data_IF_683800072791
#
_entry.id   IF_683800072791
#
_cell.length_a   1.000
_cell.length_b   1.000
_cell.length_c   1.000
_cell.angle_alpha   90.00
_cell.angle_beta   90.00
_cell.angle_gamma   90.00
#
_symmetry.space_group_name_H-M   'P 1'
#
loop_
_entity.id
_entity.type
_entity.pdbx_description
1 polymer ?
#
# COMPACT_ATOMS: atom_id res chain seq x y z
N UNK A 1 -1.55 13.64 12.01
CA UNK A 1 -0.51 12.62 13.11
C UNK A 1 0.38 11.66 12.28
N UNK A 2 0.13 11.11 11.62
CA UNK A 2 0.77 10.03 10.74
C UNK A 2 2.50 10.52 10.53
N UNK A 3 2.26 11.27 10.02
CA UNK A 3 3.07 12.10 8.59
C UNK A 3 4.74 12.87 10.05
N UNK A 4 3.88 12.97 11.24
CA UNK A 4 4.50 13.53 12.06
C UNK A 4 5.29 12.54 12.83
N UNK A 5 4.91 11.39 13.34
CA UNK A 5 5.74 10.21 13.48
C UNK A 5 6.75 9.57 12.44
N UNK A 6 6.29 10.08 11.13
CA UNK A 6 7.41 9.31 10.16
C UNK A 6 9.08 10.00 10.29
N UNK A 7 9.78 8.88 9.67
CA UNK A 7 11.23 9.35 9.89
C UNK A 7 11.17 9.58 8.32
N UNK A 8 12.37 10.90 8.16
CA UNK A 8 12.69 11.78 6.84
C UNK A 8 13.07 10.82 6.04
N UNK A 9 12.53 10.86 5.25
CA UNK A 9 13.40 10.39 4.06
C UNK A 9 14.81 10.86 3.67
N UNK A 10 16.04 9.50 3.64
CA UNK A 10 17.13 9.80 3.15
C UNK A 10 17.94 9.71 4.35
N UNK A 11 17.51 10.16 5.59
CA UNK A 11 18.45 10.35 6.88
C UNK A 11 19.09 9.03 7.39
N UNK A 12 20.27 8.99 7.63
CA UNK A 12 20.98 7.82 8.54
C UNK A 12 21.17 8.46 10.12
N UNK A 13 21.24 7.83 11.19
CA UNK A 13 21.84 7.56 11.97
C UNK A 13 22.53 6.23 12.31
N UNK A 14 23.70 6.55 12.48
CA UNK A 14 24.81 5.50 12.52
C UNK A 14 24.89 4.46 13.18
N UNK A 15 24.55 5.70 14.51
CA UNK A 15 24.58 4.61 15.44
C UNK A 15 22.93 4.02 16.50
N UNK A 16 21.96 4.48 15.41
CA UNK A 16 20.59 3.90 15.85
C UNK A 16 20.12 3.13 14.30
N UNK A 17 20.46 1.92 14.43
CA UNK A 17 20.28 1.18 13.33
C UNK A 17 18.85 0.46 13.17
N UNK A 18 18.44 0.49 13.95
CA UNK A 18 16.70 0.53 14.22
C UNK A 18 15.55 1.52 13.51
N UNK A 19 16.29 3.05 13.43
CA UNK A 19 15.75 3.87 12.31
C UNK A 19 16.14 4.08 10.77
N UNK A 20 14.99 4.16 10.44
CA UNK A 20 14.88 3.87 8.99
C UNK A 20 13.95 4.60 8.13
N UNK A 21 14.34 5.18 7.26
CA UNK A 21 13.33 5.99 6.36
C UNK A 21 12.08 5.47 6.05
N UNK A 22 10.74 5.90 6.47
CA UNK A 22 9.48 5.81 6.25
C UNK A 22 9.84 5.74 5.03
N UNK A 23 8.77 4.71 4.19
CA UNK A 23 8.59 4.33 2.61
C UNK A 23 7.21 5.08 2.26
N UNK A 24 6.39 4.59 2.95
CA UNK A 24 4.84 4.98 2.60
C UNK A 24 4.03 5.15 4.11
N UNK A 25 2.86 5.36 4.06
CA UNK A 25 1.81 5.44 4.83
C UNK A 25 0.58 4.40 4.34
N UNK A 26 -0.53 4.74 5.60
CA UNK A 26 -1.64 3.78 5.16
C UNK A 26 -2.38 4.45 6.05
N UNK A 27 -3.77 4.63 5.65
CA UNK A 27 -4.73 5.15 6.89
C UNK A 27 -6.29 4.16 6.26
N UNK A 28 -6.93 3.32 7.10
CA UNK A 28 -7.91 2.98 7.14
C UNK A 28 -8.75 3.43 7.58
N UNK A 29 -9.90 4.08 7.09
CA UNK A 29 -11.44 4.55 7.41
C UNK A 29 -12.26 3.37 7.56
N UNK A 30 -12.53 2.86 9.09
CA UNK A 30 -12.70 1.46 8.79
C UNK A 30 -14.82 1.79 8.79
N UNK A 31 -14.92 2.97 9.05
CA UNK A 31 -16.52 3.51 8.78
C UNK A 31 -17.34 3.42 6.99
N UNK A 32 -16.25 4.09 6.32
CA UNK A 32 -16.57 4.21 4.94
C UNK A 32 -16.17 2.65 4.27
N UNK A 33 -15.17 2.03 4.69
CA UNK A 33 -14.47 1.50 4.05
C UNK A 33 -13.61 1.52 3.00
N UNK A 34 -12.81 2.19 2.96
CA UNK A 34 -11.95 2.84 2.46
C UNK A 34 -10.49 2.75 2.86
N UNK A 35 -9.34 2.15 2.06
CA UNK A 35 -8.55 1.61 1.99
C UNK A 35 -7.17 2.89 2.02
N UNK A 36 -6.39 4.15 2.29
CA UNK A 36 -5.60 5.12 1.88
C UNK A 36 -4.54 4.34 1.65
N UNK A 37 -3.64 4.80 0.96
CA UNK A 37 -1.69 4.57 0.80
C UNK A 37 -1.81 5.81 0.02
N UNK A 38 -0.47 6.39 0.79
CA UNK A 38 0.75 7.35 0.66
C UNK A 38 2.25 6.85 -0.04
N UNK A 39 2.78 7.06 -1.15
CA UNK A 39 4.20 7.03 -0.81
C UNK A 39 4.63 8.21 -0.74
N UNK A 40 6.37 7.91 0.17
CA UNK A 40 6.96 8.98 0.28
C UNK A 40 7.34 9.67 -0.85
N UNK A 41 8.24 9.08 -2.21
CA UNK A 41 8.96 9.09 -2.62
C UNK A 41 7.67 9.96 -4.00
N UNK A 42 6.51 9.61 -4.55
CA UNK A 42 5.61 10.28 -5.45
C UNK A 42 4.85 11.14 -4.61
N UNK A 43 4.33 12.62 -5.32
CA UNK A 43 3.02 12.75 -4.41
C UNK A 43 1.21 12.00 -4.84
N UNK A 44 1.58 10.80 -4.72
CA UNK A 44 0.48 10.03 -4.61
C UNK A 44 -0.12 9.78 -3.73
N UNK A 45 -1.32 9.94 -3.69
CA UNK A 45 -2.67 9.93 -2.47
C UNK A 45 -3.40 8.52 -3.44
N UNK A 46 -3.42 7.38 -3.26
CA UNK A 46 -4.50 6.87 -3.61
C UNK A 46 -5.21 5.66 -2.43
N UNK A 47 -6.58 5.69 -2.89
CA UNK A 47 -7.35 5.00 -2.05
C UNK A 47 -8.28 3.45 -2.74
N UNK A 48 -8.51 2.74 -2.19
CA UNK A 48 -9.46 1.46 -2.51
C UNK A 48 -10.45 2.11 -1.51
N UNK A 49 -11.87 1.44 -2.53
CA UNK A 49 -12.92 1.86 -2.07
C UNK A 49 -13.42 0.46 -1.46
N UNK A 50 -13.23 -0.33 -0.54
CA UNK A 50 -13.62 -1.89 -0.40
C UNK A 50 -15.05 -2.31 -0.77
N UNK A 51 -16.22 -1.43 -0.50
CA UNK A 51 -17.59 -1.06 -0.72
C UNK A 51 -17.46 -1.66 -2.31
N UNK A 52 -16.91 -1.49 -3.28
CA UNK A 52 -16.76 -1.80 -4.76
C UNK A 52 -16.11 -3.16 -5.15
N UNK A 53 -15.67 -3.75 -4.32
CA UNK A 53 -14.71 -5.00 -4.42
C UNK A 53 -15.42 -6.12 -3.92
N UNK A 54 -15.96 -6.82 -5.36
CA UNK A 54 -16.53 -8.32 -4.49
C UNK A 54 -15.73 -9.24 -3.92
N UNK A 55 -15.74 -9.51 -2.30
CA UNK A 55 -15.10 -10.50 -2.36
C UNK A 55 -15.33 -11.90 -1.60
N UNK A 56 -16.88 -12.29 -2.39
CA UNK A 56 -17.45 -13.56 -2.64
C UNK A 56 -17.02 -14.23 -3.01
N UNK A 57 -16.89 -15.76 -2.34
CA UNK A 57 -15.61 -16.76 -2.70
C UNK A 57 -16.29 -17.33 -4.49
N UNK A 58 -16.94 -17.28 -4.93
CA UNK A 58 -17.80 -17.18 -6.23
C UNK A 58 -17.36 -16.68 -7.24
N UNK A 59 -16.58 -15.77 -7.04
CA UNK A 59 -15.92 -14.79 -7.93
C UNK A 59 -14.97 -14.32 -7.87
N UNK A 60 -13.86 -14.40 -5.93
CA UNK A 60 -13.15 -14.38 -5.36
C UNK A 60 -12.20 -14.79 -6.42
N UNK A 61 -10.78 -14.14 -6.91
CA UNK A 61 -9.62 -13.85 -7.68
C UNK A 61 -8.53 -13.36 -6.54
N UNK A 62 -7.42 -13.48 -6.61
CA UNK A 62 -6.42 -12.74 -6.17
C UNK A 62 -6.27 -11.67 -7.27
N UNK A 63 -6.85 -10.25 -6.86
CA UNK A 63 -6.29 -8.89 -7.97
C UNK A 63 -5.16 -8.25 -6.73
N UNK A 64 -4.65 -7.30 -8.29
CA UNK A 64 -3.67 -6.55 -7.73
C UNK A 64 -3.47 -5.36 -8.37
N UNK A 65 -3.12 -4.34 -7.43
CA UNK A 65 -2.98 -2.93 -7.67
C UNK A 65 -0.91 -2.54 -8.16
N UNK A 66 -0.33 -2.88 -9.44
CA UNK A 66 0.65 -2.57 -9.69
C UNK A 66 1.44 -0.91 -9.16
N UNK A 67 1.95 -0.66 -8.28
CA UNK A 67 2.43 0.39 -7.64
C UNK A 67 3.79 0.81 -8.37
N UNK A 68 4.44 0.40 -9.54
CA UNK A 68 5.94 -0.34 -9.77
C UNK A 68 6.71 0.31 -8.84
N UNK A 69 8.37 0.41 -9.46
CA UNK A 69 9.37 0.28 -8.46
C UNK A 69 9.09 1.36 -7.40
N UNK A 70 9.19 1.32 -6.23
CA UNK A 70 9.27 2.66 -5.54
C UNK A 70 8.05 3.61 -5.35
N UNK A 71 6.93 2.93 -5.64
CA UNK A 71 5.41 3.31 -6.06
C UNK A 71 5.50 4.56 -6.97
N UNK A 72 6.26 4.51 -8.16
CA UNK A 72 6.87 5.59 -9.67
C UNK A 72 5.64 5.33 -10.61
N UNK A 73 4.60 3.98 -10.43
CA UNK A 73 3.23 4.63 -11.58
C UNK A 73 2.40 6.07 -10.92
N UNK A 74 2.20 6.23 -11.63
CA UNK A 74 1.10 7.86 -11.48
C UNK A 74 0.27 7.83 -11.73
N UNK A 75 -0.60 7.08 -10.12
CA UNK A 75 -1.55 6.75 -9.41
C UNK A 75 -2.28 7.59 -8.52
N UNK A 76 -3.21 8.24 -8.60
CA UNK A 76 -3.97 9.40 -7.60
C UNK A 76 -6.16 9.18 -7.50
N UNK A 77 -6.28 9.19 -6.50
CA UNK A 77 -7.38 9.63 -6.00
C UNK A 77 -7.97 7.96 -6.02
N UNK A 78 -9.60 7.45 -6.47
CA UNK A 78 -9.96 6.43 -6.24
C UNK A 78 -9.57 5.17 -7.38
N UNK A 79 -7.97 4.28 -6.97
CA UNK A 79 -7.84 3.43 -7.54
C UNK A 79 -8.73 2.01 -7.77
N UNK A 80 -9.92 1.63 -7.30
CA UNK A 80 -10.29 0.77 -7.29
C UNK A 80 -10.86 -0.06 -8.49
N UNK A 81 -10.91 0.82 -9.40
CA UNK A 81 -11.06 0.30 -10.56
C UNK A 81 -9.66 -0.51 -11.40
N UNK A 82 -8.78 0.24 -11.29
CA UNK A 82 -7.38 -0.51 -11.65
C UNK A 82 -6.52 -1.17 -11.19
N UNK A 83 -6.96 -2.30 -10.19
CA UNK A 83 -7.07 -3.88 -9.64
C UNK A 83 -7.37 -4.40 -10.83
N UNK A 84 -6.24 -5.25 -11.13
CA UNK A 84 -6.16 -6.66 -12.07
C UNK A 84 -6.32 -7.62 -12.05
N UNK A 85 -6.48 -8.84 -12.82
CA UNK A 85 -6.21 -10.00 -12.34
C UNK A 85 -5.20 -10.40 -11.76
N UNK A 86 -4.76 -11.38 -10.87
CA UNK A 86 -3.93 -12.05 -10.75
C UNK A 86 -3.63 -13.08 -9.69
N UNK A 87 -2.42 -13.71 -9.71
CA UNK A 87 -2.01 -15.27 -8.92
C UNK A 87 -1.93 -14.45 -7.83
N UNK A 88 -2.20 -15.03 -6.77
CA UNK A 88 -2.14 -14.91 -5.25
C UNK A 88 -0.33 -14.92 -4.79
N UNK A 89 0.70 -14.33 -4.63
CA UNK A 89 1.69 -14.36 -4.22
C UNK A 89 2.25 -15.52 -3.24
N UNK A 90 2.93 -16.05 -3.95
CA UNK A 90 3.70 -17.67 -3.16
C UNK A 90 4.25 -16.56 -1.44
N UNK A 91 3.88 -17.10 -0.20
CA UNK A 91 4.31 -16.48 0.88
C UNK A 91 6.11 -17.25 0.95
N UNK A 92 6.89 -16.42 1.68
CA UNK A 92 8.09 -17.27 1.70
C UNK A 92 8.13 -17.95 2.93
N UNK A 93 8.41 -19.13 3.23
CA UNK A 93 8.52 -19.83 4.43
C UNK A 93 9.39 -20.75 4.37
N UNK A 94 10.31 -21.61 6.01
CA UNK A 94 11.03 -22.74 5.99
C UNK A 94 10.34 -23.67 5.33
N UNK A 95 11.16 -24.91 5.45
CA UNK A 95 10.52 -26.41 5.44
C UNK A 95 9.91 -26.51 6.39
N UNK A 96 8.22 -27.23 5.80
CA UNK A 96 7.45 -27.13 6.83
C UNK A 96 7.62 -28.65 7.83
#
# INVERSE_FOLDING_TARGET
>A
MIRNVSVPYGIKMPNEPYVSSTRWRTVADQQQKLYFFESVLTPNTVWADLKKIDFSPATGRGRKLDLGRNEDHTVTGDATALFHDAEPFKFQGGPM
#
